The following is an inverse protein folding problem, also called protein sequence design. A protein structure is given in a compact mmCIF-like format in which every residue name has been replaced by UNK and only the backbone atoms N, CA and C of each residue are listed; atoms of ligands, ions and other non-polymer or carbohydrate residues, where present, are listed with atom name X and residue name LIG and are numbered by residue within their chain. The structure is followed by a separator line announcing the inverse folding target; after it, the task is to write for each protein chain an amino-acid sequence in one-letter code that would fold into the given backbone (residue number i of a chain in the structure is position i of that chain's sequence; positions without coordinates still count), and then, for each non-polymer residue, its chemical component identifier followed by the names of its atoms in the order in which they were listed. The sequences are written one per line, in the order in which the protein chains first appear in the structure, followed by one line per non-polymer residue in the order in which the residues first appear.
data_IF_611278634296
#
_entry.id   IF_611278634296
#
_cell.length_a   1.000
_cell.length_b   1.000
_cell.length_c   1.000
_cell.angle_alpha   90.00
_cell.angle_beta   90.00
_cell.angle_gamma   90.00
#
_symmetry.space_group_name_H-M   'P 1'
#
loop_
_entity.id
_entity.type
_entity.pdbx_description
1 polymer ?
#
# COMPACT_ATOMS: atom_id res chain seq x y z
N UNK A 1 6.32 -36.74 12.33
CA UNK A 1 6.58 -35.32 11.88
C UNK A 1 6.31 -35.52 10.65
N UNK A 2 4.96 -35.37 9.85
CA UNK A 2 4.78 -35.15 8.10
C UNK A 2 5.64 -34.49 7.95
N UNK A 3 6.85 -35.60 6.88
CA UNK A 3 7.33 -34.52 6.33
C UNK A 3 6.71 -33.97 5.00
N UNK A 4 7.09 -32.71 5.00
CA UNK A 4 6.57 -31.42 4.38
C UNK A 4 7.08 -31.50 2.46
N UNK A 5 6.37 -32.00 2.13
CA UNK A 5 6.45 -32.26 0.98
C UNK A 5 6.61 -30.95 -0.52
N UNK A 6 8.18 -31.02 -0.40
CA UNK A 6 8.76 -29.82 -0.64
C UNK A 6 8.33 -29.17 -1.95
N UNK A 7 8.34 -30.42 -3.08
CA UNK A 7 8.23 -29.90 -4.28
C UNK A 7 6.19 -29.68 -4.60
N UNK A 8 5.47 -29.99 -3.35
CA UNK A 8 4.27 -29.47 -3.62
C UNK A 8 3.85 -28.17 -3.24
N UNK A 9 4.52 -27.98 -2.10
CA UNK A 9 4.90 -26.49 -1.63
C UNK A 9 4.94 -25.62 -2.26
N UNK A 10 6.54 -26.11 -3.11
CA UNK A 10 6.62 -24.74 -3.88
C UNK A 10 6.13 -24.81 -5.00
N UNK A 11 5.13 -26.06 -5.60
CA UNK A 11 4.06 -25.79 -6.62
C UNK A 11 3.17 -24.85 -5.78
N UNK A 12 2.64 -24.69 -4.81
CA UNK A 12 1.59 -24.28 -4.38
C UNK A 12 1.92 -22.43 -4.48
N UNK A 13 2.66 -22.25 -3.84
CA UNK A 13 4.06 -21.14 -3.77
C UNK A 13 3.79 -20.24 -5.30
N UNK A 14 4.14 -21.75 -6.48
CA UNK A 14 4.31 -20.56 -7.93
C UNK A 14 3.31 -20.16 -8.06
N UNK A 15 2.08 -21.01 -7.87
CA UNK A 15 0.79 -20.84 -8.60
C UNK A 15 0.11 -19.97 -8.07
N UNK A 16 0.68 -19.86 -6.60
CA UNK A 16 -0.03 -18.60 -5.56
C UNK A 16 0.82 -17.33 -6.36
N UNK A 17 1.93 -17.10 -6.64
CA UNK A 17 2.11 -15.78 -7.05
C UNK A 17 1.96 -15.84 -8.58
N UNK A 18 1.50 -16.68 -9.26
CA UNK A 18 1.11 -16.31 -10.56
C UNK A 18 -0.02 -15.87 -10.47
N UNK A 19 -1.01 -16.50 -9.79
CA UNK A 19 -2.73 -16.14 -9.31
C UNK A 19 -2.41 -14.73 -9.03
N UNK A 20 -2.13 -14.11 -8.18
CA UNK A 20 -1.88 -12.91 -7.56
C UNK A 20 -1.44 -11.88 -8.89
N UNK A 21 -0.33 -12.12 -9.60
CA UNK A 21 -0.18 -11.34 -10.89
C UNK A 21 -1.05 -11.08 -11.60
N UNK A 22 -1.66 -12.28 -12.30
CA UNK A 22 -2.73 -11.98 -13.18
C UNK A 22 -3.99 -11.42 -12.68
N UNK A 23 -4.12 -11.29 -11.13
CA UNK A 23 -5.22 -10.83 -10.79
C UNK A 23 -5.29 -9.19 -10.33
N UNK A 24 -3.40 -9.11 -10.32
CA UNK A 24 -3.52 -7.65 -10.01
C UNK A 24 -3.52 -6.75 -11.08
N UNK A 25 -2.63 -7.24 -11.79
CA UNK A 25 -2.42 -6.82 -13.33
C UNK A 25 -4.35 -6.70 -14.06
N UNK A 26 -5.25 -7.72 -13.89
CA UNK A 26 -6.43 -7.84 -14.26
C UNK A 26 -7.36 -6.40 -13.37
N UNK A 27 -7.12 -6.59 -12.15
CA UNK A 27 -7.84 -5.30 -11.68
C UNK A 27 -7.12 -3.94 -12.00
N UNK A 28 -5.65 -3.59 -11.99
CA UNK A 28 -5.17 -2.33 -12.57
C UNK A 28 -5.94 -1.97 -13.66
N UNK A 29 -6.11 -2.75 -15.17
CA UNK A 29 -6.77 -2.65 -15.81
C UNK A 29 -7.75 -2.29 -15.98
N UNK A 30 -8.73 -2.62 -14.99
CA UNK A 30 -10.12 -2.49 -14.72
C UNK A 30 -10.11 -1.11 -14.22
N UNK A 31 -9.35 -0.93 -13.58
CA UNK A 31 -9.52 0.52 -12.80
C UNK A 31 -9.22 1.93 -13.76
N UNK A 32 -8.14 1.11 -14.72
CA UNK A 32 -7.62 2.34 -15.55
C UNK A 32 -8.92 2.48 -16.27
N UNK A 33 -9.68 1.51 -17.04
CA UNK A 33 -10.69 1.61 -18.25
C UNK A 33 -12.19 2.42 -17.21
N UNK A 34 -12.39 2.19 -15.70
CA UNK A 34 -13.26 2.92 -15.25
C UNK A 34 -12.96 4.36 -14.81
N UNK A 35 -11.52 4.26 -15.05
CA UNK A 35 -11.35 5.68 -14.63
C UNK A 35 -11.11 6.79 -15.75
N UNK A 36 -11.09 6.40 -16.84
CA UNK A 36 -11.08 6.57 -18.17
C UNK A 36 -12.42 6.93 -18.55
N UNK A 37 -13.63 6.08 -18.16
CA UNK A 37 -14.65 6.34 -18.35
C UNK A 37 -15.82 6.94 -17.50
N UNK A 38 -14.97 7.51 -16.17
CA UNK A 38 -15.67 8.71 -14.98
C UNK A 38 -15.12 9.14 -15.06
N UNK A 39 -14.17 9.82 -16.03
CA UNK A 39 -13.28 11.36 -15.66
C UNK A 39 -12.51 10.90 -14.49
N UNK A 40 -12.28 10.12 -13.90
CA UNK A 40 -11.59 10.56 -12.59
C UNK A 40 -10.13 10.24 -12.72
N UNK A 41 -9.91 11.75 -12.41
CA UNK A 41 -7.68 11.52 -12.59
C UNK A 41 -7.01 10.10 -12.39
N UNK A 42 -6.42 10.10 -13.33
CA UNK A 42 -5.60 9.05 -13.39
C UNK A 42 -4.52 8.95 -12.09
N UNK A 43 -3.95 10.27 -11.35
CA UNK A 43 -3.63 10.04 -10.06
C UNK A 43 -3.97 9.70 -9.10
N UNK A 44 -5.60 9.94 -8.70
CA UNK A 44 -6.74 9.70 -7.04
C UNK A 44 -6.85 8.37 -7.59
N UNK A 45 -6.63 7.99 -8.97
CA UNK A 45 -6.77 6.10 -8.84
C UNK A 45 -5.57 5.10 -8.76
N UNK A 46 -4.78 5.91 -9.20
CA UNK A 46 -3.21 5.17 -8.81
C UNK A 46 -3.12 5.42 -7.25
N UNK A 47 -3.39 6.42 -6.36
CA UNK A 47 -3.09 6.66 -5.24
C UNK A 47 -3.65 5.96 -4.26
N UNK A 48 -5.65 5.90 -4.95
CA UNK A 48 -6.59 5.11 -4.27
C UNK A 48 -6.89 3.45 -4.18
N UNK A 49 -6.98 3.52 -5.45
CA UNK A 49 -7.87 2.61 -6.08
C UNK A 49 -6.55 1.26 -6.15
N UNK A 50 -5.44 1.80 -7.01
CA UNK A 50 -4.62 0.81 -7.45
C UNK A 50 -3.50 1.08 -6.26
N UNK A 51 -3.11 1.95 -5.42
CA UNK A 51 -2.43 1.39 -3.99
C UNK A 51 -3.25 0.40 -3.13
N UNK A 52 -4.48 0.74 -3.06
CA UNK A 52 -4.93 -0.48 -2.14
C UNK A 52 -5.18 -1.78 -2.33
N UNK A 53 -5.68 -1.85 -4.01
CA UNK A 53 -5.30 -3.19 -4.67
C UNK A 53 -4.16 -4.10 -4.70
N UNK A 54 -3.28 -3.28 -4.70
CA UNK A 54 -1.50 -4.21 -4.20
C UNK A 54 -1.19 -4.45 -2.61
N UNK A 55 -2.04 -3.46 -2.18
CA UNK A 55 -2.10 -3.56 -0.41
C UNK A 55 -2.93 -5.05 0.26
N UNK A 56 -4.31 -5.08 -0.72
CA UNK A 56 -4.59 -6.17 -0.34
C UNK A 56 -4.73 -7.27 0.00
N UNK A 57 -3.72 -8.20 -0.50
CA UNK A 57 -2.97 -9.56 0.47
C UNK A 57 -2.20 -8.67 1.39
N UNK A 58 -1.17 -8.40 1.64
CA UNK A 58 -0.88 -7.81 2.49
C UNK A 58 -1.06 -7.45 3.93
N UNK A 59 -2.74 -6.61 3.65
CA UNK A 59 -3.62 -6.72 4.42
C UNK A 59 -4.03 -7.94 5.36
N UNK A 60 -4.21 -8.50 4.59
CA UNK A 60 -5.60 -9.84 4.69
C UNK A 60 -4.53 -10.70 5.49
N UNK A 61 -3.25 -10.82 5.51
CA UNK A 61 -1.92 -11.42 5.96
C UNK A 61 -2.00 -10.93 7.06
N UNK A 62 -1.81 -9.33 7.11
CA UNK A 62 -1.51 -8.85 8.70
C UNK A 62 -2.09 -8.63 9.50
N UNK A 63 -4.13 -8.34 9.08
CA UNK A 63 -4.99 -8.80 9.78
C UNK A 63 -5.40 -10.44 10.62
N UNK A 64 -4.84 -11.63 9.38
CA UNK A 64 -4.52 -12.66 9.95
C UNK A 64 -3.81 -12.82 11.16
N UNK A 65 -2.62 -12.61 11.03
CA UNK A 65 -1.75 -13.08 11.73
C UNK A 65 -2.00 -11.98 13.40
N UNK A 66 -2.38 -10.64 13.16
CA UNK A 66 -3.10 -10.35 14.25
C UNK A 66 -3.79 -10.82 15.02
N UNK A 67 -4.82 -11.50 14.51
CA UNK A 67 -5.85 -12.15 14.76
C UNK A 67 -5.55 -13.48 15.66
N UNK A 68 -4.33 -14.09 15.24
CA UNK A 68 -3.62 -15.47 15.64
C UNK A 68 -2.92 -14.65 17.26
N UNK A 69 -3.19 -13.95 17.65
CA UNK A 69 -2.22 -13.16 18.84
C UNK A 69 -0.86 -13.33 18.17
N UNK A 70 -0.43 -12.98 17.21
CA UNK A 70 0.34 -12.87 16.15
C UNK A 70 1.57 -11.56 15.75
N UNK A 71 0.92 -10.53 16.39
CA UNK A 71 0.68 -8.82 16.09
C UNK A 71 2.44 -8.56 16.00
N UNK A 72 3.40 -9.16 16.57
CA UNK A 72 4.91 -8.57 15.97
C UNK A 72 5.16 -9.19 14.29
N UNK A 73 4.81 -10.16 14.17
CA UNK A 73 4.59 -10.43 12.69
C UNK A 73 3.34 -10.09 12.17
N UNK A 74 2.57 -9.47 12.38
CA UNK A 74 1.36 -8.70 12.03
C UNK A 74 2.35 -7.20 11.53
N UNK A 75 3.31 -6.81 12.43
CA UNK A 75 4.02 -5.55 12.05
C UNK A 75 4.76 -5.46 11.03
N UNK A 76 5.91 -7.11 11.54
CA UNK A 76 6.23 -6.70 10.63
C UNK A 76 6.29 -7.46 8.79
N UNK A 77 4.98 -7.93 8.83
CA UNK A 77 4.57 -8.16 7.70
C UNK A 77 4.50 -6.10 6.96
N UNK A 78 3.52 -5.28 7.86
CA UNK A 78 3.38 -4.11 7.20
C UNK A 78 5.18 -3.38 7.45
N UNK A 79 5.83 -3.29 7.78
CA UNK A 79 7.18 -2.71 7.90
C UNK A 79 7.86 -3.14 6.50
N UNK A 80 8.26 -4.44 6.90
CA UNK A 80 8.70 -4.95 5.36
C UNK A 80 8.24 -5.16 4.08
N UNK A 81 6.43 -4.75 4.11
CA UNK A 81 6.10 -4.35 2.88
C UNK A 81 6.86 -3.15 2.20
N UNK A 82 5.96 -2.04 2.87
CA UNK A 82 5.98 -0.90 2.29
C UNK A 82 7.86 -0.61 2.50
N UNK A 83 9.18 -0.86 3.13
CA UNK A 83 10.46 -0.87 3.20
C UNK A 83 10.63 -1.60 1.51
N UNK A 84 10.53 -2.81 1.38
CA UNK A 84 10.57 -3.44 0.22
C UNK A 84 9.97 -2.92 -1.25
N UNK A 85 8.69 -2.33 -1.43
CA UNK A 85 8.15 -1.30 -2.00
C UNK A 85 9.09 -0.04 -2.41
N UNK A 86 9.79 0.64 -1.38
CA UNK A 86 10.32 1.73 -0.98
C UNK A 86 12.05 1.24 -2.05
N UNK A 87 12.29 0.43 -1.39
CA UNK A 87 13.73 0.13 -1.74
C UNK A 87 14.11 -0.99 -2.77
N UNK A 88 12.95 -1.75 -3.28
CA UNK A 88 13.12 -2.49 -4.11
C UNK A 88 11.95 -2.18 -5.67
N UNK A 89 10.83 -2.23 -5.08
CA UNK A 89 9.79 -2.46 -6.24
C UNK A 89 10.00 -1.07 -7.00
N UNK A 90 10.05 -0.18 -6.43
CA UNK A 90 10.13 1.35 -6.93
C UNK A 90 11.68 1.39 -7.67
N UNK A 91 12.55 1.50 -7.44
CA UNK A 91 13.68 0.97 -7.79
C UNK A 91 14.12 0.39 -9.24
N UNK A 92 13.46 -1.02 -8.77
CA UNK A 92 13.31 -2.02 -10.02
C UNK A 92 12.16 -1.87 -11.19
N UNK A 93 11.48 -1.08 -10.65
CA UNK A 93 10.73 -0.73 -12.00
C UNK A 93 11.19 0.78 -12.43
N UNK A 94 12.01 1.69 -11.82
CA UNK A 94 12.60 2.89 -12.75
C UNK A 94 13.71 1.92 -13.38
N UNK A 95 14.61 1.49 -12.89
CA UNK A 95 15.20 0.38 -13.81
C UNK A 95 15.22 -0.55 -15.27
N UNK A 96 13.65 -1.21 -15.02
CA UNK A 96 13.65 -1.58 -16.01
C UNK A 96 12.58 -0.67 -17.44
N UNK A 97 12.07 -0.09 -17.18
CA UNK A 97 11.68 1.18 -17.71
C UNK A 97 12.86 2.32 -17.77
N UNK A 98 13.32 2.29 -17.23
CA UNK A 98 14.41 3.14 -17.72
C UNK A 98 14.75 4.85 -17.30
N UNK A 99 13.66 5.40 -17.56
CA UNK A 99 13.43 6.75 -16.50
C UNK A 99 12.07 6.96 -16.50
N UNK A 100 11.61 8.18 -15.29
CA UNK A 100 10.37 8.33 -14.88
C UNK A 100 10.71 9.66 -14.64
N UNK A 101 9.59 10.94 -15.33
CA UNK A 101 9.55 11.85 -14.68
C UNK A 101 8.88 11.98 -13.38
N UNK A 102 9.36 12.90 -12.31
CA UNK A 102 9.35 13.30 -10.60
C UNK A 102 8.89 14.31 -11.12
N UNK A 103 7.24 14.28 -10.84
CA UNK A 103 6.79 15.83 -10.27
C UNK A 103 7.09 16.40 -9.06
N UNK A 104 7.61 16.93 -8.64
CA UNK A 104 8.20 17.36 -7.15
C UNK A 104 7.07 17.96 -7.09
N UNK A 105 6.09 18.96 -7.26
CA UNK A 105 5.28 19.67 -6.64
C UNK A 105 3.53 18.80 -6.32
N UNK A 106 4.11 17.43 -6.68
CA UNK A 106 3.15 16.11 -6.16
C UNK A 106 4.13 15.28 -5.56
N UNK A 107 5.22 15.11 -5.28
CA UNK A 107 6.10 13.92 -4.85
C UNK A 107 6.21 14.50 -3.20
N UNK A 108 6.29 16.13 -3.16
CA UNK A 108 7.07 16.58 -2.11
C UNK A 108 6.10 16.17 -0.85
N UNK A 109 4.78 16.81 -0.93
CA UNK A 109 3.83 16.81 -0.23
C UNK A 109 3.39 15.16 0.18
N UNK A 110 3.10 14.54 -0.53
CA UNK A 110 2.96 13.00 -0.46
C UNK A 110 4.10 12.23 0.51
N UNK A 111 5.46 12.75 0.26
CA UNK A 111 6.78 12.25 0.88
C UNK A 111 6.54 12.41 2.10
N UNK A 112 6.07 13.35 2.02
CA UNK A 112 5.72 14.47 3.69
C UNK A 112 4.76 13.88 4.44
N UNK A 113 3.47 13.37 3.62
CA UNK A 113 2.28 12.59 4.34
C UNK A 113 2.83 11.37 4.92
N UNK A 114 3.21 10.81 4.07
CA UNK A 114 4.27 9.43 4.44
C UNK A 114 5.43 9.39 5.38
N UNK A 115 5.68 10.85 5.46
CA UNK A 115 6.79 10.73 6.85
C UNK A 115 6.55 11.14 8.10
N UNK A 116 5.18 12.24 7.91
CA UNK A 116 4.32 12.06 9.17
C UNK A 116 3.63 10.85 9.51
N UNK A 117 2.55 9.95 8.71
CA UNK A 117 1.95 8.87 9.02
C UNK A 117 3.14 7.80 9.80
N UNK A 118 4.48 7.53 9.07
CA UNK A 118 5.63 6.93 9.62
C UNK A 118 6.18 6.98 11.21
N UNK A 119 6.05 8.69 11.19
CA UNK A 119 6.36 9.25 12.58
C UNK A 119 5.40 8.84 13.61
N UNK A 120 3.96 9.02 13.34
CA UNK A 120 2.80 8.79 13.90
C UNK A 120 2.78 7.09 14.34
N UNK A 121 2.97 6.29 13.77
CA UNK A 121 3.16 5.13 13.69
C UNK A 121 4.11 4.23 14.62
N UNK A 122 5.31 5.17 14.42
CA UNK A 122 6.66 4.54 15.28
C UNK A 122 6.28 5.01 16.61
N UNK A 123 5.43 6.29 16.98
CA UNK A 123 5.21 6.90 18.43
C UNK A 123 3.97 6.15 19.06
N UNK A 124 3.28 5.28 18.11
CA UNK A 124 1.79 4.68 18.64
C UNK A 124 2.88 3.25 19.10
N UNK A 125 3.96 2.54 18.84
CA UNK A 125 4.11 1.73 18.77
C UNK A 125 5.33 1.58 19.92
N UNK A 126 5.69 2.81 20.14
CA UNK A 126 6.75 3.09 21.41
C UNK A 126 6.88 1.98 22.04
N UNK A 127 6.15 1.49 23.01
CA UNK A 127 5.40 0.46 23.93
C UNK A 127 5.34 -0.57 23.43
N UNK A 128 6.00 -1.40 23.80
CA UNK A 128 6.43 -3.05 23.53
C UNK A 128 6.28 -3.37 22.00
N UNK A 129 6.42 -2.73 20.87
CA UNK A 129 6.18 -2.97 19.79
C UNK A 129 4.09 -3.77 19.44
N UNK A 130 3.20 -3.43 20.15
CA UNK A 130 2.37 -3.57 20.23
C UNK A 130 1.09 -2.08 19.96
N UNK A 131 0.02 -1.97 19.41
CA UNK A 131 -0.90 -1.32 18.90
C UNK A 131 -2.01 -1.63 19.86
N UNK A 132 -2.62 -0.72 20.63
CA UNK A 132 -3.34 -1.05 21.30
C UNK A 132 -4.68 -0.67 20.85
N UNK A 133 -5.99 -0.87 21.05
CA UNK A 133 -7.41 -0.96 19.89
C UNK A 133 -7.74 0.89 19.75
N UNK A 134 -7.44 2.20 20.88
CA UNK A 134 -7.30 3.31 20.54
C UNK A 134 -6.11 3.53 19.44
N UNK A 135 -5.36 3.28 19.77
CA UNK A 135 -3.70 3.35 18.51
C UNK A 135 -4.48 3.27 17.53
N UNK A 136 -4.73 1.88 17.28
CA UNK A 136 -5.33 1.50 15.61
C UNK A 136 -6.82 2.28 15.11
N UNK A 137 -7.67 3.04 16.31
CA UNK A 137 -8.40 3.71 15.23
C UNK A 137 -7.61 5.15 15.21
N UNK A 138 -6.89 5.81 15.49
CA UNK A 138 -6.14 6.86 15.83
C UNK A 138 -5.40 6.63 14.21
N UNK A 139 -4.74 5.55 14.19
CA UNK A 139 -3.83 5.30 12.85
C UNK A 139 -5.13 5.14 11.28
N UNK A 140 -6.53 4.80 11.68
CA UNK A 140 -7.40 4.31 10.96
C UNK A 140 -8.00 5.83 10.11
N UNK A 141 -8.08 7.01 11.33
CA UNK A 141 -8.87 8.05 11.19
C UNK A 141 -7.83 9.02 10.47
N UNK A 142 -6.45 8.82 10.62
CA UNK A 142 -5.23 9.36 9.81
C UNK A 142 -5.57 9.03 8.85
N UNK A 143 -5.78 7.62 8.32
CA UNK A 143 -5.53 7.24 7.18
C UNK A 143 -6.89 8.00 5.92
N UNK A 144 -7.84 7.85 7.01
CA UNK A 144 -9.54 8.39 6.17
C UNK A 144 -9.23 9.87 5.87
N UNK A 145 -8.27 10.73 6.76
CA UNK A 145 -8.19 12.00 6.42
C UNK A 145 -7.10 12.21 5.59
N UNK A 146 -6.40 11.15 5.20
CA UNK A 146 -5.57 11.46 4.79
C UNK A 146 -6.29 11.25 3.04
N UNK A 147 -7.05 10.16 2.66
CA UNK A 147 -8.15 9.62 1.78
C UNK A 147 -9.14 11.05 1.58
N UNK A 148 -9.98 11.47 2.32
CA UNK A 148 -10.24 12.98 1.98
C UNK A 148 -9.70 13.79 1.57
N UNK A 149 -8.33 14.29 2.07
CA UNK A 149 -8.28 15.26 1.28
C UNK A 149 -7.32 15.11 -0.11
N UNK A 150 -6.93 14.10 -0.11
CA UNK A 150 -6.33 13.65 -1.79
C UNK A 150 -7.86 13.49 -2.23
N UNK A 151 -8.86 13.49 -1.95
CA UNK A 151 -9.93 13.33 -2.65
C UNK A 151 -10.29 14.99 -2.89
N UNK A 152 -10.08 15.79 -2.10
CA UNK A 152 -10.48 16.91 -2.06
C UNK A 152 -9.55 17.59 -2.63
N UNK A 153 -8.41 17.25 -2.96
CA UNK A 153 -7.77 18.04 -4.14
C UNK A 153 -7.51 17.74 -5.28
N UNK A 154 -8.29 16.37 -5.90
CA UNK A 154 -8.65 16.00 -6.97
C UNK A 154 -9.71 16.25 -7.48
N UNK A 155 -10.92 16.98 -6.87
CA UNK A 155 -11.93 17.64 -7.03
C UNK A 155 -11.62 19.36 -6.85
N UNK A 156 -10.65 19.67 -6.59
CA UNK A 156 -9.67 21.10 -6.48
C UNK A 156 -10.57 22.12 -5.94
N UNK A 157 -10.88 21.02 -4.26
CA UNK A 157 -11.62 21.89 -3.63
C UNK A 157 -10.17 22.28 -2.52
N UNK A 158 -8.71 22.02 -2.84
CA UNK A 158 -7.69 22.59 -2.07
C UNK A 158 -6.58 22.41 -3.03
N UNK A 159 -5.51 23.46 -3.24
CA UNK A 159 -4.65 23.65 -4.48
C UNK A 159 -3.19 23.05 -3.67
N UNK A 160 -3.05 22.25 -2.76
CA UNK A 160 -1.82 21.52 -2.09
C UNK A 160 -1.28 20.83 -3.27
N UNK A 161 -1.25 19.80 -3.57
CA UNK A 161 -0.83 19.26 -5.13
C UNK A 161 -1.22 20.16 -6.18
N UNK A 162 0.14 20.86 -6.36
CA UNK A 162 0.13 21.20 -7.83
C UNK A 162 0.24 21.00 -8.84
N UNK A 163 -0.44 20.33 -9.99
CA UNK A 163 -0.38 19.39 -10.82
C UNK A 163 -0.71 18.15 -11.16
N UNK A 164 -1.64 18.17 -9.96
CA UNK A 164 -2.89 16.79 -10.26
C UNK A 164 -4.11 17.49 -11.00
#
# INVERSE_FOLDING_TARGET
RDGVDVPREWGKLAAGLGLIVVTVERLVASVESLGATFGIPEFLAGVTVVAAATSLPDALVSVRTARENRGTTSLGNVLGSNTFDLLVAIPLGVLIVGEVAVNFSTAVPMLGVLTVATVLLFVTLRTSLALDEHESYALLAAYGLFVAWVVAESVGATSVLRGV
#
